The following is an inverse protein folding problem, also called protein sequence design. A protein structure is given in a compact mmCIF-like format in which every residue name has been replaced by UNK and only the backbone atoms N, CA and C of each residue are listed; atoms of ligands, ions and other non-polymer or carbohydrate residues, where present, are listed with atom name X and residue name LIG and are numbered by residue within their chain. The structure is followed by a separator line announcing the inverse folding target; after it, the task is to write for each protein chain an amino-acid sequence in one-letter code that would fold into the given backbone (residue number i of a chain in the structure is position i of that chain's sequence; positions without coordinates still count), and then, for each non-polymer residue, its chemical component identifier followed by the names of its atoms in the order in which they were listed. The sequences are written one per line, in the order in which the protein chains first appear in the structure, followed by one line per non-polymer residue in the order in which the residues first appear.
data_IF_906901261237
#
_entry.id   IF_906901261237
#
_cell.length_a   1.000
_cell.length_b   1.000
_cell.length_c   1.000
_cell.angle_alpha   90.00
_cell.angle_beta   90.00
_cell.angle_gamma   90.00
#
_symmetry.space_group_name_H-M   'P 1'
#
loop_
_entity.id
_entity.type
_entity.pdbx_description
1 polymer ?
#
# COMPACT_ATOMS: atom_id res chain seq x y z
N UNK A 1 18.17 16.04 3.09
CA UNK A 1 17.40 15.63 1.74
C UNK A 1 15.77 16.85 2.57
N UNK A 2 15.34 17.10 2.07
CA UNK A 2 14.23 18.07 2.44
C UNK A 2 12.72 17.01 2.35
N UNK A 3 12.02 17.22 3.27
CA UNK A 3 10.47 16.48 3.48
C UNK A 3 9.88 16.81 2.12
N UNK A 4 9.80 18.07 1.82
CA UNK A 4 8.89 18.33 0.45
C UNK A 4 9.66 17.84 -0.72
N UNK A 5 10.80 17.73 -0.78
CA UNK A 5 11.33 16.51 -2.12
C UNK A 5 10.69 14.92 -1.87
N UNK A 6 10.89 14.64 -0.71
CA UNK A 6 10.59 13.03 -0.37
C UNK A 6 9.25 13.00 -0.93
N UNK A 7 8.23 14.07 -0.78
CA UNK A 7 6.56 14.08 -1.31
C UNK A 7 6.89 14.47 -2.70
N UNK A 8 7.59 14.75 -3.35
CA UNK A 8 7.39 15.50 -4.50
C UNK A 8 7.81 14.09 -6.08
N UNK A 9 8.96 13.71 -4.99
CA UNK A 9 9.70 12.54 -6.04
C UNK A 9 8.54 10.93 -5.93
N UNK A 10 7.86 10.87 -4.81
CA UNK A 10 6.54 9.70 -4.61
C UNK A 10 4.98 10.15 -5.22
N UNK A 11 4.35 9.10 -5.91
CA UNK A 11 3.31 8.92 -6.43
C UNK A 11 2.46 9.42 -5.48
N UNK A 12 1.34 9.90 -5.59
CA UNK A 12 -0.15 9.84 -4.61
C UNK A 12 0.20 10.29 -3.16
N UNK A 13 0.59 10.95 -3.17
CA UNK A 13 1.42 11.34 -1.05
C UNK A 13 0.09 11.23 -0.63
N UNK A 14 -0.86 12.08 -0.86
CA UNK A 14 -1.91 12.08 -0.06
C UNK A 14 -2.71 10.86 -0.01
N UNK A 15 -3.00 10.17 -0.86
CA UNK A 15 -3.24 8.45 -0.84
C UNK A 15 -2.74 7.62 0.42
N UNK A 16 -1.22 7.76 -0.06
CA UNK A 16 -0.26 7.56 0.68
C UNK A 16 -0.53 8.00 2.21
N UNK A 17 -0.40 8.97 2.38
CA UNK A 17 -0.12 9.61 3.37
C UNK A 17 -1.85 8.60 4.39
N UNK A 18 -2.90 8.79 3.98
CA UNK A 18 -4.11 8.68 3.99
C UNK A 18 -4.62 7.11 4.15
N UNK A 19 -3.72 6.72 3.82
CA UNK A 19 -3.32 4.45 3.84
C UNK A 19 -2.69 4.66 5.25
N UNK A 20 -1.42 5.16 5.09
CA UNK A 20 -0.48 5.19 6.02
C UNK A 20 -1.22 5.10 7.76
N UNK A 21 -2.24 6.42 7.40
CA UNK A 21 -3.17 6.71 8.59
C UNK A 21 -3.65 5.83 8.94
N UNK A 22 -4.96 5.17 8.19
CA UNK A 22 -5.46 4.06 8.24
C UNK A 22 -4.65 2.74 9.05
N UNK A 23 -3.20 2.48 8.65
CA UNK A 23 -2.59 1.52 9.03
C UNK A 23 -2.46 1.93 10.43
N UNK A 24 -1.84 2.98 11.29
CA UNK A 24 -1.87 3.23 12.60
C UNK A 24 -2.84 3.87 13.69
N UNK A 25 -3.63 4.01 12.75
CA UNK A 25 -4.92 3.64 13.35
C UNK A 25 -5.50 2.21 14.17
N UNK A 26 -5.53 1.52 12.95
CA UNK A 26 -5.57 0.21 12.94
C UNK A 26 -4.70 -0.62 14.11
N UNK A 27 -3.52 -0.49 14.23
CA UNK A 27 -2.70 -0.90 15.21
C UNK A 27 -3.13 -0.18 16.36
N UNK A 28 -3.12 1.18 16.80
CA UNK A 28 -3.27 1.69 18.25
C UNK A 28 -4.74 1.38 19.02
N UNK A 29 -5.90 0.44 17.99
CA UNK A 29 -7.57 0.71 17.74
C UNK A 29 -7.39 -0.95 18.55
N UNK A 30 -5.62 -2.17 18.28
CA UNK A 30 -5.52 -2.81 18.44
C UNK A 30 -6.38 -4.19 17.58
N UNK A 31 -6.46 -3.42 16.54
CA UNK A 31 -7.55 -4.22 15.25
C UNK A 31 -6.63 -4.55 14.13
N UNK A 32 -5.68 -5.50 14.36
CA UNK A 32 -4.74 -5.96 13.55
C UNK A 32 -3.92 -6.99 13.95
N UNK A 33 -3.34 -8.21 12.74
CA UNK A 33 -2.25 -9.69 12.94
C UNK A 33 -1.78 -9.50 12.71
N UNK A 34 -0.38 -8.59 13.86
CA UNK A 34 0.91 -8.84 13.80
C UNK A 34 1.15 -8.46 12.39
N UNK A 35 2.03 -9.28 11.56
CA UNK A 35 2.80 -8.42 10.25
C UNK A 35 1.68 -9.48 8.60
N UNK A 36 1.35 -10.47 9.09
CA UNK A 36 0.77 -10.77 8.07
C UNK A 36 -0.57 -10.36 7.66
N UNK A 37 -1.03 -9.19 8.23
CA UNK A 37 -2.46 -8.45 7.79
C UNK A 37 -1.81 -7.66 6.18
N UNK A 38 -2.65 -7.05 5.45
CA UNK A 38 -2.69 -5.95 4.32
C UNK A 38 -3.85 -5.28 4.19
N UNK A 39 -3.26 -4.04 3.86
CA UNK A 39 -4.55 -2.57 3.80
C UNK A 39 -4.09 -2.45 2.10
N UNK A 40 -5.28 -2.00 1.24
CA UNK A 40 -4.60 -1.45 -0.39
C UNK A 40 -5.72 -0.51 -0.26
N UNK A 41 -4.99 0.73 -1.36
CA UNK A 41 -6.45 1.41 -1.84
C UNK A 41 -6.14 1.65 -3.23
N UNK A 42 -6.76 2.16 -4.15
CA UNK A 42 -6.83 1.80 -5.52
C UNK A 42 -6.57 3.73 -5.72
N UNK A 43 -5.46 3.98 -6.62
CA UNK A 43 -4.84 4.72 -7.15
C UNK A 43 -4.86 5.35 -8.50
N UNK A 44 -5.86 4.28 -9.20
CA UNK A 44 -5.82 4.49 -10.11
C UNK A 44 -7.72 4.37 -11.16
N UNK A 45 -8.22 5.06 -12.10
CA UNK A 45 -9.88 5.48 -12.37
C UNK A 45 -10.60 4.08 -12.82
N UNK A 46 -9.17 2.94 -13.35
CA UNK A 46 -9.51 1.88 -13.90
C UNK A 46 -9.15 0.52 -12.74
N UNK A 47 -9.05 1.14 -11.44
CA UNK A 47 -8.81 0.02 -10.17
C UNK A 47 -7.26 -0.99 -10.70
N UNK A 48 -6.60 -0.83 -11.65
CA UNK A 48 -5.27 -1.40 -11.61
C UNK A 48 -4.10 -1.11 -10.88
N UNK A 49 -4.01 0.34 -10.55
CA UNK A 49 -2.84 0.56 -9.56
C UNK A 49 -3.12 0.84 -8.21
N UNK A 50 -2.57 0.63 -7.36
CA UNK A 50 -3.09 0.55 -5.44
C UNK A 50 -1.64 0.26 -4.73
N UNK A 51 -1.73 1.29 -3.86
CA UNK A 51 -1.25 1.04 -2.79
C UNK A 51 -1.81 -0.14 -2.01
N UNK A 52 -0.34 -0.54 -1.31
CA UNK A 52 -0.04 -1.18 -0.27
C UNK A 52 0.85 -1.34 0.41
N UNK A 53 0.74 -2.31 1.49
CA UNK A 53 2.15 -2.47 2.61
C UNK A 53 2.64 -3.17 2.23
N UNK A 54 4.29 -2.83 2.66
CA UNK A 54 5.27 -3.68 2.31
C UNK A 54 5.07 -5.05 3.31
N UNK A 55 5.70 -6.16 2.83
CA UNK A 55 5.94 -7.18 3.67
C UNK A 55 6.53 -7.19 5.44
N UNK A 56 5.94 -8.06 6.12
CA UNK A 56 6.95 -7.79 7.11
C UNK A 56 7.15 -6.62 7.94
N UNK A 57 6.27 -5.79 7.91
CA UNK A 57 6.32 -4.54 8.93
C UNK A 57 5.31 -4.23 9.35
N UNK A 58 5.00 -4.06 10.72
CA UNK A 58 4.01 -3.89 11.75
C UNK A 58 3.02 -2.50 11.59
N UNK A 59 1.89 -2.54 11.30
CA UNK A 59 1.11 -1.65 11.31
C UNK A 59 1.74 -0.43 11.88
N UNK A 60 1.88 -0.37 13.03
CA UNK A 60 2.31 1.03 14.10
C UNK A 60 3.62 1.63 13.29
N UNK A 61 4.46 0.93 12.24
CA UNK A 61 5.47 1.40 11.64
C UNK A 61 5.08 1.71 10.59
N UNK A 62 4.35 1.78 9.98
CA UNK A 62 3.98 2.02 8.38
C UNK A 62 3.95 3.04 8.43
N UNK A 63 4.89 3.65 7.48
CA UNK A 63 4.66 5.17 6.49
C UNK A 63 4.57 5.53 5.44
N UNK A 64 4.01 6.73 5.19
CA UNK A 64 3.48 6.74 3.91
C UNK A 64 4.27 6.47 2.58
N UNK A 65 5.81 6.96 3.22
CA UNK A 65 6.70 6.04 2.16
C UNK A 65 7.10 5.26 2.07
N UNK A 66 6.91 4.13 3.03
CA UNK A 66 6.81 2.87 2.65
C UNK A 66 5.63 1.69 2.02
N UNK A 67 4.82 2.70 1.19
CA UNK A 67 3.71 1.63 0.86
C UNK A 67 4.18 1.93 -0.36
N UNK A 68 4.00 1.06 -0.95
CA UNK A 68 4.45 0.27 -2.19
C UNK A 68 2.84 0.34 -3.60
N UNK A 69 3.31 1.06 -4.62
CA UNK A 69 2.91 1.47 -5.69
C UNK A 69 2.76 -0.06 -6.85
N UNK A 70 1.68 -0.72 -7.01
CA UNK A 70 1.87 -2.17 -7.53
C UNK A 70 0.77 -1.94 -9.00
N UNK A 71 0.59 -2.45 -9.36
CA UNK A 71 0.11 -2.88 -10.82
C UNK A 71 -0.80 -4.23 -11.21
N UNK A 72 -1.92 -4.29 -11.16
CA UNK A 72 -2.66 -5.86 -10.74
C UNK A 72 -1.80 -6.18 -12.72
N UNK A 73 -1.79 -5.62 -13.38
CA UNK A 73 -2.02 -5.90 -14.80
C UNK A 73 -0.02 -6.14 -15.03
N UNK A 74 0.78 -5.62 -14.46
CA UNK A 74 1.72 -6.26 -14.40
C UNK A 74 2.79 -6.54 -12.93
N UNK A 75 3.45 -7.98 -13.07
CA UNK A 75 3.82 -9.06 -12.16
C UNK A 75 5.26 -8.26 -12.01
N UNK A 76 5.62 -7.59 -12.39
CA UNK A 76 7.35 -7.15 -12.64
C UNK A 76 6.91 -6.05 -11.12
N UNK A 77 5.74 -5.79 -10.67
CA UNK A 77 5.79 -4.52 -9.76
C UNK A 77 5.80 -5.41 -8.35
N UNK A 78 6.09 -6.95 -8.41
CA UNK A 78 6.49 -7.45 -7.15
C UNK A 78 7.89 -7.84 -7.29
N UNK A 79 8.64 -7.12 -7.89
CA UNK A 79 10.00 -7.50 -7.94
C UNK A 79 10.82 -6.02 -7.11
N UNK A 80 10.13 -5.55 -6.05
CA UNK A 80 10.45 -4.46 -5.29
C UNK A 80 11.22 -5.15 -4.31
N UNK A 81 12.63 -4.39 -3.79
CA UNK A 81 12.61 -4.27 -2.53
C UNK A 81 11.87 -4.37 -1.20
N UNK A 82 11.02 -5.40 -0.32
CA UNK A 82 10.01 -5.15 1.04
C UNK A 82 8.88 -5.64 -0.09
N UNK A 83 8.56 -6.01 -0.99
CA UNK A 83 7.27 -6.65 -1.94
C UNK A 83 6.63 -6.76 -0.74
N UNK A 84 5.05 -6.89 -1.19
CA UNK A 84 3.73 -7.38 -0.36
C UNK A 84 3.97 -9.14 -0.72
N UNK A 85 3.78 -9.85 0.13
CA UNK A 85 2.88 -11.49 -0.30
C UNK A 85 1.99 -11.35 -1.34
N UNK A 86 2.65 -11.47 -2.25
CA UNK A 86 2.05 -12.10 -3.89
C UNK A 86 0.44 -12.54 -3.59
N UNK A 87 0.32 -12.93 -2.64
CA UNK A 87 -1.24 -13.08 -2.59
C UNK A 87 -1.90 -11.89 -2.21
N UNK A 88 -1.21 -10.95 -1.40
CA UNK A 88 -2.12 -9.32 -1.42
C UNK A 88 -2.08 -8.77 -3.00
N UNK A 89 -0.97 -9.03 -3.63
CA UNK A 89 -1.05 -8.34 -5.22
C UNK A 89 -2.08 -8.87 -5.77
N UNK A 90 -2.76 -10.10 -5.91
CA UNK A 90 -3.36 -11.28 -6.41
C UNK A 90 -4.66 -10.49 -5.75
N UNK A 91 -4.79 -10.65 -4.76
CA UNK A 91 -6.47 -10.26 -4.20
C UNK A 91 -6.71 -9.19 -4.23
N UNK A 92 -6.07 -8.15 -4.36
CA UNK A 92 -6.03 -6.76 -4.04
C UNK A 92 -6.67 -6.25 -5.36
N UNK A 93 -5.41 -6.89 -6.22
CA UNK A 93 -5.23 -6.55 -7.58
C UNK A 93 -6.70 -6.78 -8.26
N UNK A 94 -7.28 -7.79 -8.24
CA UNK A 94 -8.40 -8.67 -8.34
C UNK A 94 -9.81 -7.87 -7.91
N UNK A 95 -9.88 -7.22 -6.89
CA UNK A 95 -10.40 -6.49 -6.19
C UNK A 95 -10.96 -5.49 -6.83
N UNK A 96 -9.52 -4.58 -6.84
CA UNK A 96 -9.63 -3.06 -7.41
C UNK A 96 -10.31 -3.31 -8.98
N UNK A 97 -9.57 -3.71 -9.95
CA UNK A 97 -9.85 -3.90 -11.06
C UNK A 97 -11.47 -4.49 -11.51
N UNK A 98 -12.24 -5.35 -10.63
CA UNK A 98 -13.61 -5.96 -10.86
C UNK A 98 -14.39 -4.94 -9.49
N UNK A 99 -13.97 -3.87 -8.76
CA UNK A 99 -14.62 -3.34 -8.06
C UNK A 99 -13.73 -1.45 -7.59
N UNK A 100 -13.67 -0.65 -8.99
CA UNK A 100 -12.99 0.22 -8.62
C UNK A 100 -12.90 1.47 -8.10
N UNK A 101 -13.92 1.22 -7.82
CA UNK A 101 -14.54 2.25 -6.51
C UNK A 101 -14.51 1.77 -5.39
#
# INVERSE_FOLDING_TARGET
MKIAQVKSNLNFWRERTDLAAAFRWTARLNMHEAVANHFSLTVSNDGTKFLVNPSMVHFSRIRASDLLELDSQNPDTLNLPNAPDPTAWGLHGALHRLCPH
#
